data_IF_416087713158
#
_entry.id   IF_416087713158
#
_cell.length_a   1.000
_cell.length_b   1.000
_cell.length_c   1.000
_cell.angle_alpha   90.00
_cell.angle_beta   90.00
_cell.angle_gamma   90.00
#
_symmetry.space_group_name_H-M   'P 1'
#
loop_
_entity.id
_entity.type
_entity.pdbx_description
1 polymer ?
#
# COMPACT_ATOMS: atom_id res chain seq x y z
N UNK A 1 4.56 28.81 -18.71
CA UNK A 1 4.95 27.28 -18.39
C UNK A 1 4.38 26.74 -17.65
N UNK A 2 3.50 25.60 -17.56
CA UNK A 2 3.24 25.02 -16.40
C UNK A 2 3.91 24.00 -15.77
N UNK A 3 3.31 23.78 -14.54
CA UNK A 3 3.78 22.82 -13.54
C UNK A 3 4.14 21.45 -14.11
N UNK A 4 3.55 21.47 -15.15
CA UNK A 4 3.80 20.30 -15.92
C UNK A 4 4.94 20.13 -16.72
N UNK A 5 5.07 21.13 -17.34
CA UNK A 5 6.16 21.73 -18.37
C UNK A 5 7.36 21.24 -17.89
N UNK A 6 7.56 22.05 -16.29
CA UNK A 6 8.67 21.48 -15.50
C UNK A 6 9.01 19.99 -14.81
N UNK A 7 7.86 19.14 -15.00
CA UNK A 7 7.91 18.15 -14.46
C UNK A 7 8.52 17.35 -14.88
N UNK A 8 7.70 17.57 -16.23
CA UNK A 8 8.39 16.34 -17.74
C UNK A 8 9.52 16.91 -18.30
N UNK A 9 10.79 17.30 -17.68
CA UNK A 9 11.72 17.90 -18.19
C UNK A 9 13.05 17.34 -16.51
N UNK A 10 12.56 17.20 -15.12
CA UNK A 10 12.90 16.11 -14.65
C UNK A 10 13.15 15.03 -15.11
N UNK A 11 14.74 14.65 -14.35
CA UNK A 11 15.34 13.45 -14.66
C UNK A 11 14.61 12.73 -13.70
N UNK A 12 14.07 11.25 -14.00
CA UNK A 12 13.50 10.61 -12.97
C UNK A 12 13.90 10.32 -11.68
N UNK A 13 15.11 10.37 -11.74
CA UNK A 13 15.83 10.31 -10.03
C UNK A 13 15.85 11.53 -9.54
N UNK A 14 15.65 13.02 -9.83
CA UNK A 14 15.56 14.23 -9.31
C UNK A 14 14.18 14.33 -9.12
N UNK A 15 12.82 14.14 -9.65
CA UNK A 15 12.02 14.14 -9.79
C UNK A 15 11.44 13.08 -8.93
N UNK A 16 11.47 12.22 -8.12
CA UNK A 16 11.45 11.18 -7.16
C UNK A 16 12.03 11.69 -6.46
N UNK A 17 13.39 11.89 -6.15
CA UNK A 17 13.74 12.19 -4.56
C UNK A 17 13.05 13.94 -4.29
N UNK A 18 12.99 14.74 -5.30
CA UNK A 18 11.92 16.09 -4.65
C UNK A 18 10.50 15.18 -4.36
N UNK A 19 9.79 14.06 -4.78
CA UNK A 19 8.70 13.85 -4.23
C UNK A 19 8.63 13.35 -3.11
N UNK A 20 10.17 12.34 -3.05
CA UNK A 20 9.88 11.65 -1.29
C UNK A 20 10.27 12.85 -0.56
N UNK A 21 10.84 14.30 -0.80
CA UNK A 21 10.94 15.27 0.09
C UNK A 21 9.78 16.09 0.19
N UNK A 22 9.34 16.13 -0.48
CA UNK A 22 7.41 16.91 -0.32
C UNK A 22 6.53 16.03 0.47
N UNK A 23 6.67 14.53 0.49
CA UNK A 23 5.81 13.79 0.95
C UNK A 23 5.42 13.84 2.60
N UNK A 24 6.12 14.26 3.27
CA UNK A 24 5.67 14.54 4.85
C UNK A 24 4.69 15.63 4.69
N UNK A 25 5.21 16.91 3.64
CA UNK A 25 4.33 18.23 3.37
C UNK A 25 2.86 18.12 2.95
N UNK A 26 2.60 16.65 1.97
CA UNK A 26 1.86 16.74 1.20
C UNK A 26 0.77 15.56 1.37
N UNK A 27 0.83 14.75 1.71
CA UNK A 27 0.85 13.58 2.20
C UNK A 27 0.42 13.38 3.89
N UNK A 28 -0.64 13.88 4.54
CA UNK A 28 -0.26 13.25 5.81
C UNK A 28 -1.77 13.35 6.62
N UNK A 29 -2.42 12.29 6.01
CA UNK A 29 -3.43 11.39 6.79
C UNK A 29 -2.78 10.39 8.23
N UNK A 30 -3.59 10.55 9.26
CA UNK A 30 -3.28 9.73 10.76
C UNK A 30 -3.20 8.13 9.98
N UNK A 31 -2.58 7.71 10.50
CA UNK A 31 -2.17 6.32 10.46
C UNK A 31 -3.80 5.71 10.68
N UNK A 32 -4.47 4.65 10.18
CA UNK A 32 -5.72 4.72 10.57
C UNK A 32 -5.60 3.18 11.74
N UNK A 33 -5.78 3.72 12.95
CA UNK A 33 -5.63 3.23 14.02
C UNK A 33 -6.75 1.94 14.75
N UNK A 34 -7.83 1.96 13.58
CA UNK A 34 -9.63 1.38 13.73
C UNK A 34 -9.58 0.54 13.41
N UNK A 35 -9.50 -0.20 12.05
CA UNK A 35 -8.68 -1.46 11.26
C UNK A 35 -8.27 -2.12 11.97
N UNK A 36 -8.15 -3.29 11.79
CA UNK A 36 -6.99 -4.28 11.88
C UNK A 36 -5.64 -4.57 11.35
N UNK A 37 -5.05 -4.73 12.59
CA UNK A 37 -3.37 -4.61 11.82
C UNK A 37 -2.98 -6.11 12.54
N UNK A 38 -1.45 -6.20 11.39
CA UNK A 38 -0.72 -7.07 12.00
C UNK A 38 0.92 -6.63 12.43
N UNK A 39 1.58 -7.53 13.17
CA UNK A 39 3.04 -7.25 13.29
C UNK A 39 3.95 -7.85 13.00
N UNK A 40 5.15 -7.92 12.17
CA UNK A 40 6.20 -8.44 11.38
C UNK A 40 7.46 -8.16 12.25
N UNK A 41 8.02 -8.86 12.64
CA UNK A 41 9.39 -8.86 13.10
C UNK A 41 10.59 -9.12 11.97
N UNK A 42 10.47 -8.07 11.21
CA UNK A 42 11.24 -8.10 10.07
C UNK A 42 11.61 -6.44 9.17
N UNK A 43 12.79 -6.27 8.79
CA UNK A 43 12.99 -4.94 8.40
C UNK A 43 11.99 -4.84 6.90
N UNK A 44 12.24 -3.45 6.43
CA UNK A 44 11.43 -3.20 5.16
C UNK A 44 12.29 -3.61 4.14
N UNK A 45 13.60 -3.82 3.96
CA UNK A 45 14.01 -4.75 2.58
C UNK A 45 13.31 -6.02 2.86
N UNK A 46 13.54 -6.55 3.59
CA UNK A 46 13.26 -8.01 3.78
C UNK A 46 11.77 -8.23 3.38
N UNK A 47 10.49 -7.55 3.66
CA UNK A 47 8.83 -7.32 4.10
C UNK A 47 8.75 -7.42 2.14
N UNK A 48 10.08 -6.02 1.55
CA UNK A 48 9.62 -5.27 0.05
C UNK A 48 9.84 -7.09 -0.90
N UNK A 49 10.95 -7.60 0.05
CA UNK A 49 11.69 -8.51 -1.03
C UNK A 49 11.07 -9.94 -0.78
N UNK A 50 10.26 -10.17 0.10
CA UNK A 50 8.98 -11.45 0.06
C UNK A 50 7.83 -11.18 -0.12
N UNK A 51 7.53 -10.42 -0.47
CA UNK A 51 6.09 -9.78 -1.37
C UNK A 51 6.35 -9.39 -2.63
N UNK A 52 7.18 -8.96 -3.01
CA UNK A 52 8.33 -9.32 -4.42
C UNK A 52 8.12 -10.57 -4.76
N UNK A 53 8.27 -11.93 -4.02
CA UNK A 53 8.40 -13.02 -4.67
C UNK A 53 6.87 -14.06 -5.09
N UNK A 54 6.31 -13.24 -4.23
CA UNK A 54 4.64 -13.32 -4.72
C UNK A 54 3.98 -12.27 -5.15
N UNK A 55 4.46 -11.77 -6.06
CA UNK A 55 4.38 -10.39 -6.81
C UNK A 55 3.31 -9.87 -6.56
N UNK A 56 3.17 -9.40 -5.29
CA UNK A 56 3.10 -7.79 -5.05
C UNK A 56 4.24 -6.79 -5.66
N UNK A 57 3.18 -5.61 -5.58
CA UNK A 57 4.13 -4.27 -6.73
C UNK A 57 3.93 -2.92 -5.47
N UNK A 58 4.98 -2.54 -5.57
CA UNK A 58 5.12 -1.47 -4.63
C UNK A 58 4.51 -0.21 -5.11
N UNK A 59 3.45 0.74 -5.06
CA UNK A 59 2.74 1.54 -5.43
C UNK A 59 2.82 3.30 -4.14
N UNK A 60 4.25 2.70 -3.68
CA UNK A 60 4.39 4.30 -2.93
C UNK A 60 5.08 5.16 -4.04
N UNK A 61 4.31 6.54 -3.71
CA UNK A 61 4.14 7.91 -4.76
C UNK A 61 3.06 7.65 -5.97
N UNK A 62 1.91 6.57 -5.65
CA UNK A 62 0.43 6.70 -6.77
C UNK A 62 -0.47 6.87 -5.76
N UNK A 63 -0.45 6.81 -4.55
CA UNK A 63 -1.59 7.08 -3.51
C UNK A 63 -1.45 8.09 -2.03
N UNK A 64 -2.76 8.02 -1.60
CA UNK A 64 -2.78 8.83 -0.43
C UNK A 64 -1.73 8.10 0.62
N UNK A 65 -0.53 9.11 1.26
CA UNK A 65 0.55 8.00 2.37
C UNK A 65 -0.18 8.47 3.40
N UNK A 66 0.34 7.53 4.33
CA UNK A 66 -0.03 7.77 6.52
C UNK A 66 0.76 8.41 6.76
N UNK A 67 0.91 8.83 7.92
CA UNK A 67 2.19 9.29 8.57
C UNK A 67 2.82 8.07 8.97
N UNK A 68 4.14 7.90 9.23
CA UNK A 68 4.92 7.00 9.46
C UNK A 68 5.22 5.47 8.14
N UNK A 69 4.34 5.68 7.41
CA UNK A 69 3.88 4.88 6.57
C UNK A 69 5.21 4.69 5.65
N UNK A 70 5.81 3.27 5.62
CA UNK A 70 6.98 3.00 4.99
C UNK A 70 6.94 2.04 3.81
N UNK A 71 6.16 1.62 3.33
CA UNK A 71 5.76 0.67 2.76
C UNK A 71 4.03 0.12 1.93
N UNK A 72 4.14 0.52 0.49
CA UNK A 72 2.64 0.52 0.14
C UNK A 72 2.37 -0.47 -0.83
N UNK A 73 1.87 -1.67 -0.83
CA UNK A 73 1.63 -2.77 -1.61
C UNK A 73 0.54 -3.35 -2.24
N UNK A 74 0.78 -3.77 -3.18
CA UNK A 74 -0.89 -4.41 -4.04
C UNK A 74 -0.41 -5.19 -4.64
N UNK A 75 -1.84 -6.12 -5.23
CA UNK A 75 -1.46 -7.14 -5.82
C UNK A 75 -3.18 -7.45 -6.50
N UNK A 76 -3.20 -8.49 -7.64
CA UNK A 76 -4.82 -8.53 -8.00
C UNK A 76 -5.38 -9.29 -6.59
N UNK A 77 -6.55 -9.35 -6.66
CA UNK A 77 -7.52 -10.06 -5.88
C UNK A 77 -8.63 -10.79 -6.09
N UNK A 78 -8.72 -11.51 -7.42
CA UNK A 78 -9.59 -12.19 -7.64
C UNK A 78 -11.12 -11.16 -8.39
N UNK A 79 -11.99 -11.44 -8.52
CA UNK A 79 -13.15 -10.52 -8.99
C UNK A 79 -14.86 -10.31 -8.10
N UNK A 80 -15.14 -9.44 -7.99
CA UNK A 80 -16.78 -9.77 -7.53
C UNK A 80 -17.66 -10.43 -8.50
N UNK A 81 -18.97 -10.90 -7.39
CA UNK A 81 -19.76 -11.36 -8.17
C UNK A 81 -20.20 -10.93 -9.31
N UNK A 82 -20.17 -9.06 -9.69
CA UNK A 82 -21.07 -8.79 -10.40
C UNK A 82 -19.79 -8.02 -11.44
N UNK A 83 -18.61 -9.15 -11.56
CA UNK A 83 -17.15 -9.38 -12.54
C UNK A 83 -16.35 -8.10 -11.91
N UNK A 84 -16.45 -7.29 -10.96
CA UNK A 84 -15.55 -5.87 -11.18
C UNK A 84 -14.33 -6.50 -10.40
N UNK A 85 -13.35 -6.26 -11.22
CA UNK A 85 -12.12 -6.51 -10.40
C UNK A 85 -11.73 -5.87 -9.43
N UNK A 86 -10.79 -6.70 -8.44
CA UNK A 86 -10.41 -6.32 -7.36
C UNK A 86 -8.58 -6.50 -7.14
N UNK A 87 -8.50 -5.97 -5.87
CA UNK A 87 -7.23 -5.43 -5.36
C UNK A 87 -7.06 -5.73 -3.88
N UNK A 88 -5.80 -6.12 -3.32
CA UNK A 88 -5.41 -6.42 -2.09
C UNK A 88 -4.21 -5.13 -2.06
N UNK A 89 -4.70 -4.05 -0.83
CA UNK A 89 -3.83 -3.23 -0.94
C UNK A 89 -3.41 -3.46 0.76
N UNK A 90 -2.08 -3.64 0.63
CA UNK A 90 -1.16 -3.59 2.27
C UNK A 90 -0.47 -2.24 2.45
N UNK A 91 -0.47 -1.89 3.91
CA UNK A 91 0.54 -0.72 4.12
C UNK A 91 1.20 -1.59 5.02
N UNK A 92 2.68 -0.64 5.60
CA UNK A 92 3.25 -0.69 6.48
C UNK A 92 3.39 0.70 7.19
N UNK A 93 3.65 0.48 8.60
CA UNK A 93 4.98 1.68 9.18
C UNK A 93 5.60 0.77 10.23
N UNK A 94 6.26 1.98 11.07
CA UNK A 94 7.41 1.27 11.38
C UNK A 94 7.22 1.42 12.72
N UNK A 95 6.98 0.36 13.84
CA UNK A 95 6.64 0.55 15.55
C UNK A 95 8.09 0.17 16.17
N UNK A 96 7.90 0.14 17.73
CA UNK A 96 9.04 -0.60 18.76
C UNK A 96 8.88 -1.92 18.67
N UNK A 97 7.88 -2.50 17.99
CA UNK A 97 7.78 -4.01 18.06
C UNK A 97 8.22 -4.90 16.54
N UNK A 98 8.05 -3.69 15.63
CA UNK A 98 8.75 -4.54 13.99
C UNK A 98 7.70 -3.44 13.44
N UNK A 99 7.18 -3.82 12.30
CA UNK A 99 6.76 -3.55 10.86
C UNK A 99 4.81 -3.50 11.11
N UNK A 100 4.71 -2.84 11.52
CA UNK A 100 3.00 -2.78 11.50
C UNK A 100 2.07 -2.44 10.06
N UNK A 101 1.59 -4.03 9.60
CA UNK A 101 0.62 -4.08 8.81
C UNK A 101 -0.74 -3.78 8.80
N UNK A 102 -1.56 -3.24 7.83
CA UNK A 102 -2.50 -2.97 7.47
C UNK A 102 -2.93 -3.54 5.74
N UNK A 103 -4.47 -3.92 5.75
CA UNK A 103 -4.68 -3.25 4.67
C UNK A 103 -6.17 -3.53 4.23
N UNK A 104 -6.56 -3.46 3.02
CA UNK A 104 -8.01 -3.80 2.52
C UNK A 104 -8.22 -4.25 1.12
N UNK A 105 -9.15 -4.82 0.82
CA UNK A 105 -9.58 -4.89 -0.41
C UNK A 105 -10.74 -4.26 -1.37
N UNK A 106 -10.36 -3.74 -3.07
CA UNK A 106 -10.97 -2.27 -3.15
C UNK A 106 -10.94 -3.11 -4.51
N UNK A 107 -11.54 -2.25 -5.47
CA UNK A 107 -11.95 -2.19 -6.90
C UNK A 107 -10.51 -2.04 -7.37
N UNK A 108 -10.18 -2.62 -8.10
CA UNK A 108 -8.86 -2.53 -8.94
C UNK A 108 -8.86 -1.29 -9.34
N UNK A 109 -7.81 -0.09 -9.37
CA UNK A 109 -7.09 1.59 -9.35
C UNK A 109 -7.40 0.85 -10.75
N UNK A 110 -6.67 -0.07 -12.16
CA UNK A 110 -6.54 0.06 -13.14
C UNK A 110 -7.77 -0.25 -14.07
N UNK A 111 -8.48 -1.54 -13.25
CA UNK A 111 -9.22 -1.79 -14.19
C UNK A 111 -10.89 -1.16 -14.04
N UNK A 112 -11.49 -0.49 -12.70
CA UNK A 112 -12.59 -0.20 -11.89
C UNK A 112 -12.03 1.64 -11.09
N UNK A 113 -11.77 2.26 -12.10
CA UNK A 113 -10.92 3.79 -11.53
C UNK A 113 -12.47 4.26 -10.78
N UNK A 114 -14.14 4.20 -11.40
CA UNK A 114 -14.67 4.97 -10.74
C UNK A 114 -14.95 3.91 -9.27
N UNK A 115 -14.96 2.73 -9.30
CA UNK A 115 -15.61 2.46 -8.12
C UNK A 115 -14.50 2.45 -6.79
N UNK A 116 -13.12 2.52 -7.45
CA UNK A 116 -11.79 2.50 -6.80
C UNK A 116 -11.87 4.02 -6.23
N UNK A 117 -11.92 5.10 -6.65
CA UNK A 117 -12.47 6.51 -6.35
C UNK A 117 -13.30 6.99 -5.35
N UNK A 118 -14.59 6.15 -5.39
CA UNK A 118 -15.74 6.25 -4.88
C UNK A 118 -15.80 5.92 -3.49
N UNK A 119 -14.46 4.14 -3.74
CA UNK A 119 -14.52 3.10 -2.57
C UNK A 119 -15.68 2.20 -1.95
N UNK A 120 -16.04 2.24 -3.66
CA UNK A 120 -17.29 1.57 -3.51
C UNK A 120 -16.69 0.22 -3.23
N UNK A 121 -17.30 -0.35 -2.38
CA UNK A 121 -17.39 -1.83 -1.89
C UNK A 121 -15.71 -1.93 -1.25
N UNK A 122 -15.01 -0.90 -0.83
CA UNK A 122 -13.67 -0.92 -0.29
C UNK A 122 -13.92 -2.10 1.60
N UNK A 123 -13.44 -2.71 1.70
CA UNK A 123 -13.58 -3.72 2.46
C UNK A 123 -12.03 -3.98 3.61
N UNK A 124 -11.85 -3.43 4.53
CA UNK A 124 -10.42 -4.03 5.61
C UNK A 124 -10.51 -5.49 6.29
N UNK A 125 -9.36 -5.81 5.57
CA UNK A 125 -9.10 -6.62 5.94
C UNK A 125 -9.07 -7.21 7.39
N UNK A 126 -9.42 -8.50 7.97
CA UNK A 126 -9.60 -9.11 9.72
C UNK A 126 -8.04 -9.00 9.87
N UNK A 127 -7.57 -9.37 11.14
CA UNK A 127 -5.69 -9.71 11.59
C UNK A 127 -5.84 -11.18 11.01
N UNK A 128 -7.10 -11.83 10.62
CA UNK A 128 -6.47 -13.64 10.05
C UNK A 128 -6.47 -13.32 8.79
N UNK A 129 -6.71 -12.70 7.74
CA UNK A 129 -6.62 -12.12 6.74
C UNK A 129 -5.66 -11.60 6.12
N UNK A 130 -5.07 -11.03 7.12
CA UNK A 130 -4.14 -9.91 7.08
C UNK A 130 -2.79 -10.85 7.53
N UNK A 131 -2.90 -11.79 8.37
CA UNK A 131 -1.97 -12.89 8.95
C UNK A 131 -1.69 -13.99 7.48
N UNK A 132 -2.97 -14.58 7.18
CA UNK A 132 -2.89 -15.61 5.72
C UNK A 132 -1.96 -14.65 4.72
N UNK A 133 -2.05 -13.27 4.72
CA UNK A 133 -1.26 -12.83 3.51
C UNK A 133 0.04 -12.67 3.33
N UNK A 134 0.52 -12.39 5.09
CA UNK A 134 1.79 -12.04 5.08
C UNK A 134 2.43 -13.80 5.65
N UNK A 135 1.88 -14.78 5.45
CA UNK A 135 2.02 -16.30 5.51
C UNK A 135 2.64 -16.51 3.94
N UNK A 136 1.83 -16.49 3.46
CA UNK A 136 1.62 -16.52 1.95
C UNK A 136 3.52 -15.91 0.94
N UNK A 137 3.81 -15.20 2.40
CA UNK A 137 5.23 -14.88 1.65
C UNK A 137 6.63 -15.49 2.50
N UNK A 138 6.03 -16.00 3.19
CA UNK A 138 6.96 -17.05 4.12
C UNK A 138 7.57 -16.65 5.47
N UNK A 139 6.90 -15.25 5.75
CA UNK A 139 7.22 -14.44 7.10
C UNK A 139 5.73 -14.95 7.95
N UNK A 140 6.00 -14.95 9.43
CA UNK A 140 5.22 -15.34 10.47
C UNK A 140 4.71 -13.80 10.77
N UNK A 141 3.36 -13.45 10.69
CA UNK A 141 2.81 -12.63 11.55
C UNK A 141 2.68 -12.76 13.10
N UNK A 142 2.81 -11.78 13.50
CA UNK A 142 2.53 -11.84 15.34
C UNK A 142 0.92 -11.06 15.39
N UNK A 143 0.24 -11.32 16.26
CA UNK A 143 -1.80 -11.12 15.87
C UNK A 143 -2.00 -11.28 17.21
#
# INVERSE_FOLDING_TARGET
MSILDILQHLPFRRWKATRDALRPVIASTDWPEAPDHVTIDADVETIEAAFRDVHWEDTSGFSIEYDGEVLNLRRPAGRRDDGTPLEDHLRFRNTEDGLEGNGHREPSRLEAKTQHVDEDGLAWLSTQQLAALVEETGLEPDV
#
